data_IF_282604189123
#
_entry.id   IF_282604189123
#
_cell.length_a   1.000
_cell.length_b   1.000
_cell.length_c   1.000
_cell.angle_alpha   90.00
_cell.angle_beta   90.00
_cell.angle_gamma   90.00
#
_symmetry.space_group_name_H-M   'P 1'
#
loop_
_entity.id
_entity.type
_entity.pdbx_description
1 polymer ?
#
# COMPACT_ATOMS: atom_id res chain seq x y z
N UNK A 1 -1.94 -9.39 24.67
CA UNK A 1 -0.96 -10.03 23.60
C UNK A 1 -0.45 -8.75 22.82
N UNK A 2 1.02 -8.54 23.27
CA UNK A 2 1.17 -7.47 22.50
C UNK A 2 2.22 -7.75 21.39
N UNK A 3 2.09 -6.94 20.15
CA UNK A 3 2.59 -7.40 18.92
C UNK A 3 3.23 -6.28 18.40
N UNK A 4 4.72 -5.90 17.99
CA UNK A 4 5.04 -4.91 17.43
C UNK A 4 5.36 -5.29 16.03
N UNK A 5 4.73 -4.21 15.24
CA UNK A 5 4.02 -4.07 13.36
C UNK A 5 5.33 -3.53 13.17
N UNK A 6 6.49 -4.09 12.29
CA UNK A 6 7.50 -3.54 11.59
C UNK A 6 7.63 -3.38 10.45
N UNK A 7 8.11 -1.98 9.19
CA UNK A 7 7.69 -1.74 8.04
C UNK A 7 8.97 -1.24 7.24
N UNK A 8 10.13 -2.07 6.99
CA UNK A 8 11.72 -1.66 6.71
C UNK A 8 11.58 -1.36 5.43
N UNK A 9 11.54 -0.17 5.28
CA UNK A 9 12.30 0.74 3.75
C UNK A 9 13.42 0.63 3.80
N UNK A 10 13.61 1.54 2.79
CA UNK A 10 15.26 1.43 2.25
C UNK A 10 16.28 2.50 3.24
N UNK A 11 15.28 3.58 3.61
CA UNK A 11 15.82 4.50 4.36
C UNK A 11 14.86 4.87 5.28
N UNK A 12 13.69 4.03 5.93
CA UNK A 12 13.13 4.12 6.55
C UNK A 12 12.69 3.17 7.49
N UNK A 13 12.40 3.31 8.85
CA UNK A 13 11.42 1.98 9.61
C UNK A 13 10.06 2.66 10.16
N UNK A 14 9.54 2.15 9.77
CA UNK A 14 7.99 2.29 10.39
C UNK A 14 7.34 1.58 11.88
N UNK A 15 6.88 1.75 12.77
CA UNK A 15 6.47 0.75 13.66
C UNK A 15 5.07 1.20 14.27
N UNK A 16 4.69 0.00 14.23
CA UNK A 16 2.95 0.14 15.65
C UNK A 16 3.45 -0.75 16.81
N UNK A 17 3.05 -0.52 17.74
CA UNK A 17 3.04 -1.48 19.33
C UNK A 17 1.57 -1.71 19.31
N UNK A 18 0.91 -3.03 18.92
CA UNK A 18 -0.62 -3.31 19.06
C UNK A 18 -0.35 -4.13 20.45
N UNK A 19 -1.89 -3.61 21.39
CA UNK A 19 -2.69 -4.40 22.41
C UNK A 19 -3.20 -5.24 21.46
N UNK A 20 -3.50 -6.01 21.38
CA UNK A 20 -3.95 -7.36 20.60
C UNK A 20 -5.65 -7.74 20.77
N UNK A 21 -5.53 -7.75 22.23
CA UNK A 21 -7.06 -8.01 23.53
C UNK A 21 -7.38 -6.47 23.27
N UNK A 22 -7.32 -4.95 22.88
CA UNK A 22 -8.27 -4.45 22.16
C UNK A 22 -8.53 -4.14 21.13
N UNK A 23 -7.27 -4.17 20.18
CA UNK A 23 -6.62 -3.91 18.95
C UNK A 23 -6.01 -2.33 18.98
N UNK A 24 -5.95 -1.76 20.34
CA UNK A 24 -5.29 -0.62 20.12
C UNK A 24 -4.03 -0.18 19.84
N UNK A 25 -3.65 0.83 19.11
CA UNK A 25 -2.15 0.94 18.96
C UNK A 25 -1.84 1.60 20.26
N UNK A 26 -0.79 1.03 21.60
CA UNK A 26 -0.24 1.73 22.15
C UNK A 26 0.48 2.93 21.71
N UNK A 27 1.47 2.62 21.05
CA UNK A 27 2.82 3.51 20.32
C UNK A 27 2.77 3.28 18.69
N UNK A 28 2.82 4.43 18.34
CA UNK A 28 3.36 4.66 16.87
C UNK A 28 4.58 5.38 16.63
N UNK A 29 5.29 4.96 15.47
CA UNK A 29 6.46 6.29 15.00
C UNK A 29 7.02 5.27 13.82
N UNK A 30 8.41 6.13 13.71
CA UNK A 30 9.48 5.61 12.27
C UNK A 30 10.75 6.64 12.63
N UNK A 31 11.47 5.68 12.07
CA UNK A 31 13.30 6.18 12.24
C UNK A 31 12.88 6.43 10.54
N UNK A 32 13.74 7.86 10.35
CA UNK A 32 13.90 8.37 9.22
C UNK A 32 14.75 8.85 8.63
N UNK A 33 15.35 9.09 7.79
CA UNK A 33 16.77 8.83 7.03
C UNK A 33 17.68 7.87 7.48
N UNK A 34 17.51 6.54 7.80
CA UNK A 34 18.21 5.44 8.17
C UNK A 34 19.51 5.82 6.90
N UNK A 35 20.99 5.31 7.47
CA UNK A 35 22.10 5.66 7.08
C UNK A 35 22.12 6.51 6.19
N UNK A 36 21.41 7.87 6.52
CA UNK A 36 21.78 8.77 6.20
C UNK A 36 21.96 10.42 7.27
N UNK A 37 22.73 11.22 6.58
CA UNK A 37 22.93 12.38 7.99
C UNK A 37 22.14 13.19 8.62
N UNK A 38 21.89 13.18 9.45
CA UNK A 38 20.57 14.25 10.29
C UNK A 38 19.36 12.97 10.15
N UNK A 39 19.37 11.79 10.88
CA UNK A 39 18.67 10.79 11.13
C UNK A 39 17.87 11.23 11.96
N UNK A 40 16.22 10.99 12.16
CA UNK A 40 15.45 11.06 13.36
C UNK A 40 14.30 10.16 13.43
N UNK A 41 14.18 10.01 14.89
CA UNK A 41 13.13 9.30 15.36
C UNK A 41 11.43 10.21 15.43
N UNK A 42 10.36 9.83 15.05
CA UNK A 42 8.84 10.68 15.26
C UNK A 42 8.38 9.76 16.23
N UNK A 43 8.04 9.42 17.43
CA UNK A 43 7.10 9.09 18.56
C UNK A 43 5.66 9.37 18.31
N UNK A 44 4.60 9.26 18.36
CA UNK A 44 3.51 9.53 18.60
C UNK A 44 3.41 8.50 19.97
N UNK A 45 3.06 9.23 21.07
CA UNK A 45 2.66 9.29 22.41
C UNK A 45 1.16 8.40 22.80
N UNK A 46 0.99 8.01 23.78
CA UNK A 46 -0.26 7.55 23.60
C UNK A 46 -1.69 8.73 23.94
N UNK A 47 -0.71 10.03 24.46
CA UNK A 47 -2.00 10.62 24.57
C UNK A 47 -1.95 11.68 23.02
N UNK A 48 -1.86 11.25 22.24
CA UNK A 48 -1.31 11.94 20.86
C UNK A 48 -0.59 12.61 20.09
N UNK A 49 0.04 13.09 21.52
CA UNK A 49 1.66 14.15 21.36
C UNK A 49 2.32 13.25 19.86
N UNK A 50 3.11 14.23 19.48
CA UNK A 50 4.22 14.18 18.41
C UNK A 50 5.50 14.52 18.91
N UNK A 51 6.67 13.46 19.21
CA UNK A 51 7.72 14.11 19.98
C UNK A 51 8.63 13.89 18.25
N UNK A 52 9.75 14.53 17.94
CA UNK A 52 10.88 13.73 17.23
C UNK A 52 11.97 14.34 18.28
N UNK A 53 13.31 13.02 18.14
CA UNK A 53 14.17 12.78 18.86
C UNK A 53 14.99 12.84 17.32
N UNK A 54 16.47 13.25 17.85
CA UNK A 54 17.24 13.58 16.79
C UNK A 54 18.41 12.18 17.11
N UNK A 55 18.59 11.06 16.24
CA UNK A 55 19.60 9.92 16.36
C UNK A 55 20.04 9.39 15.40
N UNK A 56 21.53 9.38 15.64
CA UNK A 56 22.68 8.85 14.61
C UNK A 56 21.83 7.39 14.55
N UNK A 57 21.61 7.26 12.58
CA UNK A 57 20.79 5.84 12.48
C UNK A 57 21.72 5.31 11.11
N UNK A 58 22.87 4.58 11.23
CA UNK A 58 23.64 4.33 10.32
C UNK A 58 23.19 2.85 9.47
N UNK A 59 22.30 2.33 10.41
CA UNK A 59 21.72 1.08 9.51
C UNK A 59 20.53 0.60 10.18
N UNK A 60 19.84 -0.03 9.72
CA UNK A 60 18.39 -0.87 10.49
C UNK A 60 18.66 -1.20 11.97
N UNK A 61 19.69 -2.08 12.25
CA UNK A 61 19.28 -2.73 13.46
C UNK A 61 19.52 -1.67 14.06
N UNK A 62 20.68 -0.22 14.11
CA UNK A 62 20.79 0.42 15.15
C UNK A 62 19.45 1.46 15.38
N UNK A 63 18.47 1.25 14.10
CA UNK A 63 17.62 1.82 14.12
C UNK A 63 16.20 1.00 15.10
N UNK A 64 16.01 0.15 14.85
CA UNK A 64 15.49 -1.42 15.55
C UNK A 64 15.96 -0.94 17.04
N UNK A 65 16.78 -1.11 17.25
CA UNK A 65 17.56 -0.71 18.67
C UNK A 65 17.15 0.49 19.59
N UNK A 66 17.00 1.32 18.44
CA UNK A 66 16.58 2.68 19.45
C UNK A 66 15.11 2.83 19.13
N UNK A 67 14.56 2.34 18.39
CA UNK A 67 13.08 1.96 18.45
C UNK A 67 12.60 1.22 20.14
N UNK A 68 12.84 0.26 20.37
CA UNK A 68 13.24 -0.63 21.36
C UNK A 68 13.53 0.23 22.52
N UNK A 69 14.35 0.62 23.03
CA UNK A 69 14.82 1.89 23.97
C UNK A 69 13.73 2.62 24.03
N UNK A 70 12.90 2.98 22.96
CA UNK A 70 11.94 4.16 23.30
C UNK A 70 10.92 3.54 23.76
N UNK A 71 10.13 2.03 23.01
CA UNK A 71 9.39 1.60 24.02
C UNK A 71 9.40 1.32 25.31
N UNK A 72 10.40 1.16 25.73
CA UNK A 72 10.61 0.91 27.46
C UNK A 72 11.38 2.42 27.87
N UNK A 73 11.42 3.26 27.81
CA UNK A 73 12.11 4.52 27.75
C UNK A 73 10.91 4.83 29.16
N UNK A 74 11.34 5.29 30.74
CA UNK A 74 10.88 5.35 31.73
C UNK A 74 9.94 6.86 31.36
N UNK A 75 10.23 7.59 30.51
CA UNK A 75 9.18 8.72 30.09
C UNK A 75 8.18 8.92 29.10
N UNK A 76 8.27 8.15 28.36
CA UNK A 76 7.25 8.02 26.82
C UNK A 76 7.51 6.28 26.19
N UNK A 77 8.08 5.72 27.43
CA UNK A 77 7.74 4.01 27.00
C UNK A 77 6.56 3.84 27.21
N UNK A 78 6.17 2.50 26.57
CA UNK A 78 4.81 2.28 26.97
C UNK A 78 4.51 0.84 27.41
N UNK A 79 5.58 0.17 27.51
CA UNK A 79 6.10 -1.26 28.34
C UNK A 79 7.15 -1.10 29.38
N UNK A 80 7.51 -1.68 29.99
CA UNK A 80 8.61 -2.17 30.98
C UNK A 80 9.82 -2.66 30.80
N UNK A 81 9.22 -3.69 29.94
CA UNK A 81 10.36 -4.55 29.74
C UNK A 81 10.36 -5.33 28.38
N UNK A 82 11.10 -5.38 27.38
CA UNK A 82 10.84 -6.25 25.88
C UNK A 82 10.16 -7.24 25.90
N UNK A 83 10.45 -8.10 26.80
CA UNK A 83 9.33 -9.26 27.07
C UNK A 83 8.36 -9.30 27.33
N UNK A 84 7.65 -7.83 27.21
CA UNK A 84 6.22 -8.01 27.21
C UNK A 84 5.78 -8.06 25.60
N UNK A 85 6.71 -8.06 24.75
CA UNK A 85 5.98 -8.53 23.31
C UNK A 85 6.44 -9.68 23.03
N UNK A 86 4.94 -10.28 22.29
CA UNK A 86 4.62 -11.35 22.47
C UNK A 86 5.33 -11.63 21.14
N UNK A 87 5.51 -10.94 19.83
CA UNK A 87 6.16 -11.31 18.39
C UNK A 87 6.14 -9.68 17.95
N UNK A 88 6.82 -10.35 17.07
CA UNK A 88 6.55 -9.25 15.72
C UNK A 88 6.28 -9.52 14.34
N UNK A 89 5.34 -8.65 13.98
CA UNK A 89 5.41 -8.83 12.41
C UNK A 89 5.52 -7.86 11.50
N UNK A 90 6.28 -8.65 10.59
CA UNK A 90 6.43 -7.74 9.24
C UNK A 90 6.36 -7.65 8.08
N UNK A 91 6.39 -5.99 7.86
CA UNK A 91 5.85 -6.13 5.81
C UNK A 91 6.74 -6.30 5.11
N UNK A 92 6.35 -7.55 4.50
CA UNK A 92 7.32 -7.80 3.37
C UNK A 92 7.17 -7.51 2.29
N UNK A 93 7.76 -7.25 1.04
CA UNK A 93 7.02 -6.32 0.02
C UNK A 93 6.64 -7.39 -1.18
N UNK A 94 7.89 -8.10 -1.49
CA UNK A 94 7.65 -9.22 -2.74
C UNK A 94 7.95 -10.33 -2.27
N UNK A 95 6.57 -11.08 -2.35
CA UNK A 95 6.86 -12.79 -2.03
C UNK A 95 6.95 -14.04 -2.92
N UNK A 96 6.98 -13.04 -4.26
CA UNK A 96 7.02 -13.82 -5.63
C UNK A 96 5.87 -14.41 -5.53
N UNK A 97 5.75 -15.82 -5.77
CA UNK A 97 5.18 -17.14 -6.20
C UNK A 97 5.17 -17.68 -5.40
N UNK A 98 6.52 -17.81 -4.11
CA UNK A 98 6.32 -18.22 -3.48
C UNK A 98 5.50 -18.46 -2.10
N UNK A 99 5.29 -17.33 -2.09
CA UNK A 99 3.92 -16.81 -0.60
C UNK A 99 2.76 -15.83 -0.87
N UNK A 100 1.88 -17.24 -0.86
CA UNK A 100 0.74 -16.43 -0.90
C UNK A 100 -0.58 -16.43 0.14
N UNK A 101 0.25 -16.51 1.20
CA UNK A 101 -0.29 -15.71 2.51
C UNK A 101 0.67 -15.54 3.52
N UNK A 102 0.22 -14.89 4.54
CA UNK A 102 1.48 -14.85 5.96
C UNK A 102 1.94 -15.71 6.25
N UNK A 103 3.36 -16.21 7.01
CA UNK A 103 4.44 -17.05 7.31
C UNK A 103 5.05 -16.85 8.11
N UNK A 104 5.33 -17.62 9.49
CA UNK A 104 6.46 -17.83 10.23
C UNK A 104 7.14 -17.55 9.83
N UNK A 105 8.18 -16.71 10.25
CA UNK A 105 9.74 -16.28 9.52
C UNK A 105 10.94 -17.96 10.03
N UNK A 106 10.93 -18.54 9.13
CA UNK A 106 12.34 -19.24 9.66
C UNK A 106 13.86 -19.12 8.91
N UNK A 107 14.36 -20.15 9.39
CA UNK A 107 15.76 -19.59 8.48
C UNK A 107 15.58 -20.38 7.22
N UNK A 108 14.62 -21.49 6.81
CA UNK A 108 14.26 -21.59 5.39
C UNK A 108 13.45 -20.18 4.91
N UNK A 109 12.47 -20.00 5.74
CA UNK A 109 11.47 -19.04 4.66
C UNK A 109 11.99 -17.79 4.63
N UNK A 110 13.18 -17.59 5.25
CA UNK A 110 14.07 -16.47 5.12
C UNK A 110 15.43 -16.32 4.10
N UNK A 111 15.37 -18.05 3.72
CA UNK A 111 16.19 -18.24 2.81
C UNK A 111 15.67 -18.22 1.08
N UNK A 112 14.31 -18.91 1.23
CA UNK A 112 13.01 -18.73 -0.11
C UNK A 112 12.78 -17.11 -0.16
N UNK A 113 12.55 -16.34 0.71
CA UNK A 113 12.40 -14.99 0.77
C UNK A 113 13.18 -13.98 -0.03
N UNK A 114 14.61 -14.29 0.40
CA UNK A 114 16.07 -13.74 -0.75
C UNK A 114 16.12 -14.24 -1.76
N UNK A 115 15.64 -15.42 -2.40
CA UNK A 115 15.73 -15.74 -3.56
C UNK A 115 14.64 -14.93 -4.42
N UNK A 116 13.55 -13.93 -3.98
CA UNK A 116 12.72 -13.45 -4.32
C UNK A 116 13.17 -11.46 -4.54
N UNK A 117 14.51 -11.09 -4.07
CA UNK A 117 15.12 -10.25 -3.83
C UNK A 117 15.21 -9.61 -5.29
N UNK A 118 15.67 -10.68 -6.20
CA UNK A 118 15.67 -10.21 -7.91
C UNK A 118 14.68 -8.69 -8.68
N UNK A 119 13.17 -9.78 -8.03
CA UNK A 119 12.03 -9.30 -8.24
C UNK A 119 11.50 -7.94 -7.38
N UNK A 120 12.49 -7.33 -6.27
CA UNK A 120 12.47 -6.27 -5.51
C UNK A 120 13.63 -5.99 -4.96
N UNK A 121 14.55 -5.39 -5.96
CA UNK A 121 16.35 -4.95 -5.16
C UNK A 121 15.73 -4.04 -4.19
N UNK A 122 15.26 -2.95 -4.34
CA UNK A 122 15.44 -2.21 -3.21
C UNK A 122 14.64 -2.13 -2.06
N UNK A 123 13.61 -3.24 -2.05
CA UNK A 123 12.49 -3.23 -0.86
C UNK A 123 12.90 -4.96 0.02
N UNK A 124 13.51 -5.80 -0.75
CA UNK A 124 13.28 -7.08 0.17
C UNK A 124 14.84 -7.17 1.09
N UNK A 125 16.04 -6.75 0.55
CA UNK A 125 17.22 -6.72 0.79
C UNK A 125 16.59 -5.64 2.41
N UNK A 126 16.13 -4.16 2.68
CA UNK A 126 15.48 -4.02 3.62
C UNK A 126 14.62 -4.44 4.57
N UNK A 127 13.59 -5.05 4.42
CA UNK A 127 12.81 -6.30 4.91
C UNK A 127 13.92 -7.33 5.71
N UNK A 128 14.78 -7.80 4.87
CA UNK A 128 15.48 -8.95 5.68
C UNK A 128 16.21 -8.33 6.83
N UNK A 129 16.86 -6.80 6.29
CA UNK A 129 17.42 -6.04 7.54
C UNK A 129 17.02 -6.23 8.47
N UNK A 130 15.71 -5.44 8.73
CA UNK A 130 14.71 -5.34 9.82
C UNK A 130 14.17 -6.97 10.64
N UNK A 131 14.00 -7.89 9.77
CA UNK A 131 13.99 -9.22 10.40
C UNK A 131 15.37 -9.77 10.89
N UNK A 132 16.62 -9.66 10.86
CA UNK A 132 17.39 -9.62 11.14
C UNK A 132 18.43 -9.07 12.53
N UNK A 133 18.00 -7.85 12.68
CA UNK A 133 17.83 -7.04 13.81
C UNK A 133 16.84 -7.25 14.92
N UNK A 134 16.05 -7.50 14.65
CA UNK A 134 15.03 -8.59 15.55
C UNK A 134 15.59 -9.52 16.17
N UNK A 135 15.59 -10.45 15.05
CA UNK A 135 16.43 -12.21 15.93
C UNK A 135 18.13 -11.83 16.27
N UNK A 136 18.61 -10.88 15.94
CA UNK A 136 19.99 -10.47 17.20
C UNK A 136 19.62 -9.65 18.30
N UNK A 137 18.35 -8.74 18.61
CA UNK A 137 17.84 -8.11 19.67
C UNK A 137 17.35 -8.93 20.64
N UNK A 138 16.49 -9.46 20.19
CA UNK A 138 15.42 -10.39 20.73
C UNK A 138 15.34 -12.20 20.65
N UNK A 139 16.63 -12.95 21.01
CA UNK A 139 16.78 -14.11 19.95
C UNK A 139 15.50 -15.09 20.31
N UNK A 140 14.83 -15.67 19.55
CA UNK A 140 13.91 -16.58 19.67
C UNK A 140 12.24 -16.19 19.99
N UNK A 141 12.48 -14.84 19.67
CA UNK A 141 10.95 -13.72 19.90
C UNK A 141 10.04 -13.78 18.23
N UNK A 142 9.10 -14.57 17.64
CA UNK A 142 8.60 -15.23 17.11
C UNK A 142 8.51 -13.97 16.21
N UNK A 143 8.30 -14.28 14.71
CA UNK A 143 8.52 -13.65 13.81
C UNK A 143 7.49 -13.38 12.78
N UNK A 144 6.44 -13.18 11.69
CA UNK A 144 6.06 -13.42 10.95
C UNK A 144 6.04 -12.39 9.85
N UNK A 145 5.88 -12.88 8.71
CA UNK A 145 6.18 -12.21 7.45
C UNK A 145 4.72 -12.07 6.65
N UNK A 146 3.60 -10.78 6.48
CA UNK A 146 3.17 -10.04 5.90
C UNK A 146 3.58 -9.51 4.37
N UNK A 147 3.27 -10.31 3.63
CA UNK A 147 3.17 -10.13 1.76
C UNK A 147 2.60 -9.00 0.99
N UNK A 148 3.10 -8.16 0.71
CA UNK A 148 1.87 -6.93 -0.03
C UNK A 148 1.35 -7.67 -1.93
N UNK A 149 1.91 -8.67 -1.99
CA UNK A 149 2.15 -9.40 -3.06
C UNK A 149 1.08 -10.95 -2.77
N UNK A 150 1.00 -11.38 -1.81
CA UNK A 150 0.09 -12.53 -1.15
C UNK A 150 -1.41 -12.26 -1.40
N UNK A 151 -2.13 -11.33 -1.19
CA UNK A 151 -3.38 -11.14 -1.69
C UNK A 151 -3.77 -11.49 -3.32
N UNK A 152 -3.15 -11.33 -4.18
CA UNK A 152 -2.89 -11.56 -5.60
C UNK A 152 -2.67 -12.40 -6.06
N UNK A 153 -2.28 -13.92 -4.96
CA UNK A 153 -1.44 -14.63 -5.36
C UNK A 153 -3.09 -15.60 -6.27
N UNK A 154 -3.89 -15.32 -5.90
CA UNK A 154 -5.35 -15.78 -6.41
C UNK A 154 -5.70 -15.67 -7.86
N UNK A 155 -5.24 -14.60 -8.21
CA UNK A 155 -5.55 -14.28 -9.95
C UNK A 155 -5.40 -15.27 -10.81
N UNK A 156 -6.20 -15.42 -11.82
CA UNK A 156 -6.05 -16.94 -12.47
C UNK A 156 -4.80 -16.52 -13.82
N UNK A 157 -4.16 -17.22 -14.64
CA UNK A 157 -3.24 -17.50 -15.03
C UNK A 157 -3.54 -16.05 -16.27
N UNK A 158 -5.01 -16.00 -17.02
CA UNK A 158 -4.53 -15.15 -18.09
C UNK A 158 -4.89 -13.76 -17.56
N UNK A 159 -5.03 -13.79 -16.21
CA UNK A 159 -5.20 -11.88 -15.83
C UNK A 159 -4.05 -11.27 -15.25
N UNK A 160 -2.42 -12.54 -14.56
CA UNK A 160 -1.33 -12.10 -14.31
C UNK A 160 -0.63 -12.30 -15.70
N UNK A 161 -0.62 -13.24 -16.32
CA UNK A 161 0.57 -13.21 -17.58
C UNK A 161 0.32 -12.26 -18.70
N UNK A 162 1.81 -11.76 -18.96
CA UNK A 162 1.99 -10.58 -19.69
C UNK A 162 1.70 -11.03 -21.53
N UNK A 163 1.34 -10.69 -22.36
CA UNK A 163 1.41 -11.37 -23.71
C UNK A 163 3.16 -11.12 -24.13
N UNK A 164 3.62 -11.69 -23.74
CA UNK A 164 5.19 -11.59 -24.21
C UNK A 164 5.87 -13.36 -24.26
N UNK A 165 7.00 -13.36 -24.89
CA UNK A 165 7.24 -15.05 -24.92
C UNK A 165 7.55 -15.49 -23.35
N UNK A 166 6.44 -16.84 -23.51
CA UNK A 166 5.81 -17.42 -22.36
C UNK A 166 7.51 -17.78 -21.52
N UNK A 167 8.49 -18.41 -22.18
CA UNK A 167 9.58 -18.61 -22.11
C UNK A 167 10.02 -17.49 -20.67
N UNK A 168 10.10 -16.04 -20.97
CA UNK A 168 10.17 -15.03 -20.13
C UNK A 168 9.40 -15.50 -18.38
N UNK A 169 8.92 -16.03 -18.30
CA UNK A 169 7.76 -16.02 -17.26
C UNK A 169 8.52 -17.38 -16.74
N UNK A 170 8.55 -18.64 -17.45
CA UNK A 170 8.68 -19.55 -17.12
C UNK A 170 10.50 -19.47 -16.11
N UNK A 171 11.60 -18.81 -17.04
CA UNK A 171 12.89 -18.43 -17.07
C UNK A 171 12.97 -17.39 -15.41
N UNK A 172 12.25 -16.30 -15.97
CA UNK A 172 12.39 -14.72 -14.70
C UNK A 172 11.38 -14.89 -13.84
N UNK A 173 10.25 -15.16 -14.44
CA UNK A 173 9.08 -15.09 -13.34
C UNK A 173 8.20 -14.05 -13.38
N UNK A 174 8.55 -13.46 -14.72
CA UNK A 174 7.68 -12.35 -15.56
C UNK A 174 6.39 -12.45 -15.77
N UNK A 175 5.67 -11.49 -14.72
CA UNK A 175 4.51 -11.65 -14.86
C UNK A 175 3.88 -10.49 -13.38
N UNK A 176 2.20 -10.50 -13.63
CA UNK A 176 1.98 -9.55 -12.57
C UNK A 176 1.99 -10.31 -11.52
N UNK A 177 2.23 -9.39 -10.25
CA UNK A 177 2.00 -9.35 -8.64
C UNK A 177 1.11 -8.61 -8.45
N UNK A 178 1.31 -7.35 -8.39
CA UNK A 178 0.62 -6.66 -7.79
C UNK A 178 1.04 -6.40 -6.27
N UNK A 179 0.71 -5.25 -5.36
CA UNK A 179 1.00 -4.50 -4.17
C UNK A 179 0.32 -4.07 -3.83
N UNK A 180 0.32 -3.38 -2.44
CA UNK A 180 -0.52 -3.06 -1.53
C UNK A 180 -2.03 -4.22 -0.87
N UNK A 181 -1.33 -5.46 -1.38
CA UNK A 181 -2.44 -6.90 -1.29
C UNK A 181 -2.85 -6.89 0.55
N UNK A 182 -2.02 -6.60 1.28
CA UNK A 182 -2.71 -5.86 2.60
C UNK A 182 -3.76 -5.29 3.26
N UNK A 183 -3.31 -3.94 2.33
CA UNK A 183 -4.73 -2.80 1.86
C UNK A 183 -6.06 -3.54 1.32
N UNK A 184 -5.83 -3.99 0.43
CA UNK A 184 -6.90 -4.76 0.04
C UNK A 184 -7.38 -5.57 -0.02
N UNK A 185 -6.98 -6.24 1.01
CA UNK A 185 -7.64 -7.64 2.24
C UNK A 185 -8.32 -6.94 2.76
N UNK A 186 -7.86 -5.90 3.39
CA UNK A 186 -8.03 -5.69 4.49
C UNK A 186 -9.42 -5.16 4.25
N UNK A 187 -9.68 -3.98 3.47
CA UNK A 187 -10.95 -2.93 3.08
C UNK A 187 -11.60 -3.61 2.49
N UNK A 188 -11.53 -4.72 1.83
CA UNK A 188 -12.75 -6.08 0.97
C UNK A 188 -13.33 -6.87 2.22
N UNK A 189 -12.17 -7.36 3.31
CA UNK A 189 -12.75 -7.67 4.47
C UNK A 189 -13.81 -6.78 4.91
N UNK A 190 -12.95 -5.75 6.12
CA UNK A 190 -13.88 -4.47 6.71
C UNK A 190 -15.20 -4.00 6.09
N UNK A 191 -15.32 -3.64 4.49
CA UNK A 191 -16.71 -3.02 4.17
C UNK A 191 -17.55 -4.15 4.12
N UNK A 192 -17.30 -5.47 3.93
CA UNK A 192 -18.50 -6.92 4.01
C UNK A 192 -18.85 -6.79 5.50
N UNK A 193 -18.24 -6.34 6.06
CA UNK A 193 -18.45 -6.53 8.07
C UNK A 193 -19.19 -5.00 8.18
N UNK A 194 -18.85 -3.83 7.69
CA UNK A 194 -19.30 -2.55 7.92
C UNK A 194 -20.67 -2.50 7.28
N UNK A 195 -20.54 -3.06 6.09
CA UNK A 195 -22.05 -3.38 5.74
C UNK A 195 -23.31 -4.69 6.18
N UNK A 196 -22.33 -5.72 6.53
CA UNK A 196 -23.27 -6.59 7.16
C UNK A 196 -23.49 -7.75 6.01
N UNK A 197 -22.58 -7.54 5.31
CA UNK A 197 -22.96 -8.87 4.08
C UNK A 197 -21.37 -10.03 4.26
N UNK A 198 -21.98 -10.82 3.19
CA UNK A 198 -21.18 -12.29 3.35
C UNK A 198 -19.85 -12.03 1.77
N UNK A 199 -18.13 -11.56 2.16
CA UNK A 199 -17.42 -11.54 1.00
C UNK A 199 -17.44 -12.54 -0.42
N UNK A 200 -17.92 -13.94 0.39
CA UNK A 200 -18.56 -14.98 -0.92
C UNK A 200 -19.47 -14.12 -2.10
N UNK A 201 -20.76 -13.55 -1.73
CA UNK A 201 -21.13 -13.51 -2.38
C UNK A 201 -21.00 -11.57 -3.09
N UNK A 202 -20.00 -11.63 -2.83
CA UNK A 202 -20.07 -9.82 -3.66
C UNK A 202 -18.66 -9.62 -4.80
N UNK A 203 -19.06 -8.87 -6.07
CA UNK A 203 -17.67 -8.23 -6.07
C UNK A 203 -17.79 -6.89 -5.86
N UNK A 204 -16.22 -6.41 -5.56
CA UNK A 204 -15.77 -5.56 -4.57
C UNK A 204 -14.49 -5.03 -5.54
N UNK A 205 -14.84 -3.45 -5.70
CA UNK A 205 -13.62 -2.83 -6.73
C UNK A 205 -12.91 -2.01 -5.23
N UNK A 206 -11.57 -2.56 -4.83
CA UNK A 206 -11.29 -1.71 -3.91
C UNK A 206 -10.16 -0.84 -4.57
N UNK A 207 -10.17 0.77 -4.26
CA UNK A 207 -9.94 1.71 -4.76
C UNK A 207 -8.49 2.11 -3.49
N UNK A 208 -7.15 1.63 -3.66
CA UNK A 208 -6.09 2.20 -2.73
C UNK A 208 -5.27 3.17 -3.17
N UNK A 209 -5.72 4.68 -3.18
CA UNK A 209 -5.17 5.89 -4.05
C UNK A 209 -4.56 6.59 -2.87
N UNK A 210 -3.53 6.48 -2.70
CA UNK A 210 -2.59 7.45 -1.58
C UNK A 210 -1.51 7.78 -3.00
N UNK A 211 -0.03 8.29 -2.58
CA UNK A 211 1.20 8.89 -2.90
C UNK A 211 1.15 7.65 -3.99
N UNK A 212 1.21 6.61 -3.67
CA UNK A 212 1.30 5.07 -4.33
C UNK A 212 -0.09 5.00 -4.89
N UNK A 213 -0.74 4.53 -5.51
CA UNK A 213 -2.10 3.80 -5.69
C UNK A 213 -1.80 2.69 -6.56
N UNK A 214 -3.05 1.99 -6.29
CA UNK A 214 -3.72 0.89 -7.14
C UNK A 214 -5.11 0.66 -6.75
N UNK A 215 -5.83 -0.22 -8.02
CA UNK A 215 -6.95 -0.85 -7.64
C UNK A 215 -6.99 -2.44 -7.69
N UNK A 216 -7.63 -3.25 -6.87
CA UNK A 216 -8.18 -4.23 -7.25
C UNK A 216 -9.61 -4.77 -7.90
N UNK A 217 -9.47 -6.12 -7.90
CA UNK A 217 -10.62 -6.86 -8.67
C UNK A 217 -10.79 -8.00 -7.18
N UNK A 218 -12.25 -7.83 -6.41
CA UNK A 218 -12.30 -8.94 -5.80
C UNK A 218 -13.30 -9.77 -6.05
N UNK A 219 -13.56 -10.77 -6.30
CA UNK A 219 -14.52 -11.36 -6.63
C UNK A 219 -14.76 -12.51 -5.37
N UNK A 220 -15.96 -12.81 -4.60
CA UNK A 220 -15.85 -13.84 -3.84
C UNK A 220 -14.98 -14.04 -2.74
N UNK A 221 -14.53 -12.42 -1.71
CA UNK A 221 -13.47 -12.48 -1.15
C UNK A 221 -11.97 -13.11 -1.79
N UNK A 222 -11.93 -13.03 -3.17
CA UNK A 222 -10.50 -13.44 -3.94
C UNK A 222 -10.52 -12.52 -4.54
N UNK A 223 -8.71 -11.96 -4.72
CA UNK A 223 -8.25 -10.98 -5.63
C UNK A 223 -8.06 -11.39 -7.11
N UNK A 224 -8.64 -11.04 -8.38
CA UNK A 224 -8.77 -11.63 -9.45
C UNK A 224 -8.31 -10.86 -10.45
N UNK A 225 -8.19 -9.49 -10.32
CA UNK A 225 -6.86 -8.91 -11.03
C UNK A 225 -6.89 -7.82 -9.63
N UNK A 226 -5.49 -7.43 -10.34
CA UNK A 226 -5.30 -5.79 -9.65
C UNK A 226 -4.35 -4.59 -10.74
N UNK A 227 -3.75 -3.67 -10.64
CA UNK A 227 -3.84 -2.58 -11.72
C UNK A 227 -2.13 -2.66 -11.54
N UNK A 228 -1.40 -2.68 -10.28
CA UNK A 228 0.48 -2.90 -10.27
C UNK A 228 0.63 -4.03 -10.96
N UNK A 229 1.88 -4.27 -11.62
CA UNK A 229 2.26 -5.37 -12.44
C UNK A 229 3.55 -6.35 -11.87
N UNK A 230 4.74 -6.65 -12.45
CA UNK A 230 5.11 -6.90 -11.85
C UNK A 230 6.24 -6.18 -11.10
N UNK A 231 6.30 -4.87 -11.03
CA UNK A 231 6.56 -3.80 -10.18
C UNK A 231 5.52 -2.70 -9.60
N UNK A 232 6.01 -2.30 -8.61
CA UNK A 232 4.28 -0.88 -8.43
C UNK A 232 4.10 -0.12 -8.90
N UNK A 233 4.66 0.07 -11.01
CA UNK A 233 4.68 1.30 -11.67
C UNK A 233 3.13 1.17 -12.39
N UNK A 234 3.05 0.11 -13.06
CA UNK A 234 2.32 0.01 -13.92
C UNK A 234 0.57 -0.08 -13.05
N UNK A 235 0.01 0.32 -14.02
CA UNK A 235 -2.06 1.12 -13.08
C UNK A 235 -1.86 2.50 -13.72
N UNK A 236 -2.47 2.89 -12.00
CA UNK A 236 -3.15 4.27 -12.34
C UNK A 236 -2.05 4.97 -12.26
N UNK A 237 -2.33 6.30 -12.41
CA UNK A 237 -1.54 7.70 -12.23
C UNK A 237 -1.24 7.72 -11.43
N UNK A 238 0.16 7.92 -10.57
CA UNK A 238 0.37 8.15 -9.04
C UNK A 238 0.94 9.30 -8.71
N UNK A 239 1.38 10.35 -7.80
CA UNK A 239 2.21 11.11 -7.33
C UNK A 239 3.15 11.53 -7.96
N UNK A 240 4.13 10.23 -8.20
CA UNK A 240 5.48 10.65 -8.92
C UNK A 240 5.87 9.34 -10.57
N UNK A 241 4.63 8.51 -10.29
CA UNK A 241 4.88 7.45 -11.00
C UNK A 241 3.79 7.44 -12.06
N UNK A 242 4.48 6.92 -13.42
CA UNK A 242 3.64 7.88 -14.46
C UNK A 242 2.38 6.60 -14.31
N UNK A 243 2.07 5.10 -13.99
CA UNK A 243 1.37 4.29 -14.20
C UNK A 243 1.28 4.33 -16.04
N UNK A 244 0.10 3.27 -16.33
CA UNK A 244 0.35 2.71 -17.73
C UNK A 244 0.71 3.62 -18.63
N UNK A 245 1.43 3.12 -19.35
CA UNK A 245 2.71 4.11 -20.74
C UNK A 245 2.91 2.74 -22.05
N UNK A 246 2.78 3.36 -23.00
CA UNK A 246 2.99 2.49 -23.77
C UNK A 246 4.52 2.07 -24.42
N UNK A 247 5.19 0.74 -24.48
CA UNK A 247 6.53 0.39 -24.34
C UNK A 247 6.99 1.04 -25.52
N UNK A 248 6.87 0.63 -26.68
CA UNK A 248 7.17 1.80 -27.65
C UNK A 248 7.19 3.48 -27.42
N UNK A 249 6.64 3.71 -26.36
CA UNK A 249 6.92 5.43 -25.90
C UNK A 249 8.11 5.41 -25.26
N UNK A 250 8.56 4.42 -24.26
CA UNK A 250 9.86 3.64 -23.40
C UNK A 250 11.07 3.54 -23.64
N UNK A 251 11.04 3.13 -24.90
CA UNK A 251 11.67 2.97 -25.79
C UNK A 251 12.29 3.90 -26.65
N UNK A 252 11.06 4.89 -27.17
CA UNK A 252 11.60 6.07 -27.41
C UNK A 252 12.26 7.15 -26.56
N UNK A 253 12.09 7.27 -25.75
CA UNK A 253 12.34 7.72 -24.61
C UNK A 253 13.37 8.04 -24.31
N UNK A 254 14.14 6.28 -24.10
CA UNK A 254 15.22 5.78 -23.55
C UNK A 254 16.33 6.84 -25.12
N UNK A 255 16.12 6.48 -26.50
CA UNK A 255 16.82 7.13 -27.49
C UNK A 255 16.69 8.60 -27.12
N UNK A 256 15.68 9.22 -27.17
CA UNK A 256 15.62 10.71 -27.19
C UNK A 256 16.64 11.47 -26.18
N UNK A 257 16.27 11.11 -25.06
CA UNK A 257 16.34 11.53 -24.02
C UNK A 257 18.53 10.75 -23.35
N UNK A 258 18.93 9.36 -24.20
CA UNK A 258 19.84 8.98 -24.32
C UNK A 258 20.15 8.62 -22.56
N UNK A 259 19.01 7.65 -21.85
CA UNK A 259 19.00 7.28 -20.77
C UNK A 259 19.32 5.62 -20.55
N UNK A 260 19.46 5.34 -19.45
CA UNK A 260 20.15 3.76 -19.69
C UNK A 260 18.53 3.25 -18.91
N UNK A 261 18.89 1.88 -18.22
CA UNK A 261 17.58 1.59 -18.03
C UNK A 261 17.25 1.96 -16.33
N UNK A 262 18.56 2.29 -15.53
CA UNK A 262 18.31 3.08 -14.37
C UNK A 262 17.29 4.72 -14.34
N UNK A 263 18.41 5.20 -15.71
CA UNK A 263 17.61 6.48 -16.06
C UNK A 263 16.21 6.58 -16.43
N UNK A 264 15.76 5.84 -17.43
CA UNK A 264 14.25 5.46 -17.67
C UNK A 264 13.32 5.51 -16.00
N UNK A 265 14.00 4.16 -15.66
CA UNK A 265 13.12 3.85 -14.09
C UNK A 265 13.31 4.69 -13.16
N UNK A 266 13.63 5.75 -13.00
CA UNK A 266 14.14 7.09 -12.39
C UNK A 266 13.30 7.88 -13.03
N UNK A 267 12.99 8.17 -14.16
CA UNK A 267 12.05 9.00 -15.02
C UNK A 267 10.70 9.07 -14.23
N UNK A 268 10.15 7.47 -15.12
CA UNK A 268 8.84 6.78 -14.89
C UNK A 268 8.41 6.76 -13.44
N UNK A 269 9.26 6.53 -12.25
CA UNK A 269 9.07 6.11 -11.22
C UNK A 269 9.32 7.74 -9.99
N UNK A 270 10.13 8.23 -10.44
CA UNK A 270 10.54 9.55 -9.30
C UNK A 270 9.68 11.07 -10.40
N UNK A 271 10.21 11.12 -11.46
CA UNK A 271 9.42 12.33 -12.02
C UNK A 271 8.48 12.37 -12.95
N UNK A 272 7.47 11.60 -13.04
CA UNK A 272 6.47 11.49 -13.53
C UNK A 272 5.19 11.39 -12.58
N UNK A 273 4.11 10.97 -12.93
CA UNK A 273 2.62 10.86 -12.41
C UNK A 273 2.37 12.64 -12.39
N UNK A 274 1.45 12.73 -11.14
CA UNK A 274 0.83 14.30 -10.77
C UNK A 274 2.05 15.71 -10.87
N UNK A 275 3.21 14.70 -10.29
CA UNK A 275 4.55 15.54 -10.26
C UNK A 275 4.95 15.83 -10.98
N UNK A 276 5.33 15.25 -12.45
CA UNK A 276 5.69 15.12 -13.84
C UNK A 276 4.52 16.18 -14.84
N UNK A 277 3.52 16.12 -14.77
CA UNK A 277 2.24 16.98 -14.85
C UNK A 277 2.63 18.39 -14.57
N UNK A 278 2.16 18.12 -13.17
CA UNK A 278 2.01 19.64 -12.74
C UNK A 278 3.20 20.59 -12.60
N UNK A 279 4.41 19.92 -12.38
CA UNK A 279 5.39 20.63 -12.21
C UNK A 279 5.77 21.41 -10.75
N UNK A 280 4.72 20.82 -9.92
CA UNK A 280 4.73 20.95 -9.01
C UNK A 280 4.94 20.77 -7.67
N UNK A 281 4.00 19.43 -7.66
CA UNK A 281 4.15 18.82 -6.34
C UNK A 281 3.78 17.40 -6.57
N UNK A 282 3.45 16.05 -6.17
CA UNK A 282 2.85 15.23 -5.86
C UNK A 282 2.35 15.26 -4.57
N UNK A 283 1.71 15.97 -4.27
CA UNK A 283 0.76 16.13 -2.65
C UNK A 283 -0.13 16.77 -3.19
N UNK A 284 -1.37 16.27 -3.50
CA UNK A 284 -2.81 16.22 -3.50
C UNK A 284 -2.82 17.58 -3.01
N UNK A 285 -3.05 17.62 -2.13
CA UNK A 285 -3.23 19.13 -1.47
C UNK A 285 -3.25 20.23 -1.95
N UNK A 286 -1.38 20.35 -2.30
CA UNK A 286 -1.07 21.41 -3.30
C UNK A 286 -1.35 21.48 -4.64
N UNK A 287 -1.81 20.40 -5.32
CA UNK A 287 -2.58 20.26 -6.49
C UNK A 287 -4.03 20.61 -6.83
N UNK A 288 -4.91 20.11 -5.56
CA UNK A 288 -6.18 20.67 -5.17
C UNK A 288 -5.97 22.50 -5.32
N UNK A 289 -5.31 23.16 -4.45
CA UNK A 289 -5.21 24.35 -4.02
C UNK A 289 -4.67 25.49 -5.25
N UNK A 290 -3.93 24.55 -6.13
CA UNK A 290 -3.34 24.75 -7.81
C UNK A 290 -4.68 25.19 -8.89
N UNK A 291 -5.52 23.76 -8.63
CA UNK A 291 -6.90 23.47 -9.39
C UNK A 291 -7.39 24.79 -8.94
N UNK A 292 -7.66 25.30 -7.85
CA UNK A 292 -8.84 26.24 -7.24
C UNK A 292 -8.25 27.88 -7.32
N UNK A 293 -6.87 27.88 -7.99
CA UNK A 293 -6.21 29.24 -8.67
C UNK A 293 -6.24 29.31 -10.02
N UNK A 294 -6.62 27.85 -10.73
CA UNK A 294 -7.03 27.52 -11.99
C UNK A 294 -6.09 27.51 -13.08
N UNK A 295 -5.02 26.65 -12.51
CA UNK A 295 -3.38 25.96 -12.66
C UNK A 295 -3.97 25.35 -14.07
N UNK A 296 -3.35 25.76 -14.69
CA UNK A 296 -3.89 24.59 -16.13
C UNK A 296 -3.37 23.09 -16.14
N UNK A 297 -2.49 23.31 -15.90
CA UNK A 297 -1.64 22.15 -15.18
C UNK A 297 -2.30 21.30 -14.40
N UNK A 298 -2.47 22.12 -13.18
CA UNK A 298 -3.10 21.40 -11.94
C UNK A 298 -4.27 20.38 -12.28
N UNK A 299 -5.39 21.17 -13.25
CA UNK A 299 -6.35 21.02 -13.32
C UNK A 299 -6.27 19.95 -14.91
N UNK A 300 -5.19 19.97 -15.43
CA UNK A 300 -4.52 18.22 -16.54
C UNK A 300 -4.55 17.43 -15.40
N UNK A 301 -3.93 17.54 -14.73
CA UNK A 301 -3.39 16.72 -14.02
C UNK A 301 -4.39 15.62 -13.39
N UNK A 302 -5.34 16.43 -11.99
CA UNK A 302 -6.31 16.04 -11.83
C UNK A 302 -7.67 15.06 -12.54
N UNK A 303 -7.91 15.83 -13.63
CA UNK A 303 -8.98 15.42 -15.01
C UNK A 303 -8.00 13.75 -15.25
N UNK A 304 -6.29 13.35 -15.54
CA UNK A 304 -5.88 12.37 -16.07
C UNK A 304 -5.97 11.36 -14.87
N UNK A 305 -5.63 11.98 -13.77
CA UNK A 305 -6.09 11.17 -12.70
C UNK A 305 -6.93 10.69 -12.13
N UNK A 306 -8.00 11.19 -11.93
CA UNK A 306 -9.06 10.82 -12.27
C UNK A 306 -10.14 9.95 -12.94
N UNK A 307 -9.44 10.45 -14.42
CA UNK A 307 -9.88 9.66 -15.46
C UNK A 307 -9.36 7.91 -15.51
N UNK A 308 -8.01 8.00 -15.56
CA UNK A 308 -7.70 6.51 -15.39
C UNK A 308 -7.50 5.62 -14.17
N UNK A 309 -8.10 6.67 -12.84
CA UNK A 309 -9.02 5.60 -11.57
C UNK A 309 -10.48 5.04 -12.42
N UNK A 310 -11.17 5.70 -12.83
CA UNK A 310 -12.28 5.31 -13.63
C UNK A 310 -12.67 4.60 -14.21
N UNK A 311 -11.66 4.27 -15.43
CA UNK A 311 -10.98 3.36 -16.55
C UNK A 311 -10.55 2.02 -15.54
N UNK A 312 -9.94 1.90 -14.37
CA UNK A 312 -10.09 1.00 -13.90
C UNK A 312 -11.22 0.36 -13.36
N UNK A 313 -11.83 1.11 -12.72
CA UNK A 313 -13.29 0.66 -12.03
C UNK A 313 -14.23 0.11 -13.05
N UNK A 314 -13.97 0.84 -14.08
CA UNK A 314 -14.77 0.37 -15.72
C UNK A 314 -14.25 -1.01 -15.91
N UNK A 315 -13.11 -1.46 -16.02
CA UNK A 315 -12.65 -2.52 -16.64
C UNK A 315 -12.43 -3.60 -15.48
N UNK A 316 -12.63 -3.26 -14.17
CA UNK A 316 -12.51 -4.91 -13.55
C UNK A 316 -14.08 -4.74 -13.18
N UNK A 317 -15.18 -4.01 -13.08
CA UNK A 317 -16.20 -4.28 -13.35
C UNK A 317 -16.55 -5.35 -14.72
N UNK A 318 -16.06 -4.75 -15.82
CA UNK A 318 -15.50 -5.86 -16.97
C UNK A 318 -15.70 -6.97 -16.94
N UNK A 319 -14.41 -7.12 -16.42
CA UNK A 319 -13.81 -8.49 -16.00
C UNK A 319 -14.05 -9.22 -15.13
N UNK A 320 -15.09 -8.51 -13.67
CA UNK A 320 -15.67 -9.74 -13.26
C UNK A 320 -17.02 -9.90 -13.52
N UNK A 321 -18.02 -8.78 -14.30
CA UNK A 321 -19.10 -9.66 -15.00
C UNK A 321 -20.24 -8.22 -14.17
N UNK A 322 -19.51 -8.03 -13.16
CA UNK A 322 -20.57 -6.81 -12.69
C UNK A 322 -19.69 -5.67 -11.35
N UNK A 323 -20.23 -5.05 -10.70
CA UNK A 323 -19.88 -4.90 -9.36
C UNK A 323 -20.50 -4.70 -8.54
N UNK A 324 -20.76 -4.86 -7.36
CA UNK A 324 -21.48 -4.28 -5.78
C UNK A 324 -21.18 -3.63 -5.58
N UNK A 325 -20.06 -3.26 -4.85
CA UNK A 325 -19.12 -2.60 -3.79
C UNK A 325 -18.11 -1.84 -4.64
N UNK A 326 -17.45 -0.60 -4.47
CA UNK A 326 -16.65 0.25 -4.54
C UNK A 326 -16.19 0.78 -3.22
N UNK A 327 -14.85 0.86 -3.16
CA UNK A 327 -14.57 1.13 -1.80
C UNK A 327 -12.95 1.84 -2.25
N UNK A 328 -13.29 3.19 -1.56
CA UNK A 328 -12.22 4.07 -1.52
C UNK A 328 -11.45 3.99 -0.04
N UNK A 329 -10.13 3.70 -0.03
CA UNK A 329 -9.07 4.04 1.04
C UNK A 329 -7.69 4.59 0.71
N UNK A 330 -7.02 4.69 1.38
CA UNK A 330 -5.37 5.24 1.33
C UNK A 330 -6.01 7.25 1.68
N UNK A 331 -4.16 7.68 1.67
CA UNK A 331 -4.65 8.90 1.92
C UNK A 331 -5.67 9.80 0.60
N UNK A 332 -5.48 9.80 -0.32
CA UNK A 332 -6.52 10.59 -1.28
C UNK A 332 -7.76 9.85 -1.42
N UNK A 333 -7.81 8.53 -1.17
CA UNK A 333 -9.20 7.84 -1.24
C UNK A 333 -10.40 8.16 0.04
N UNK A 334 -9.89 7.89 0.73
CA UNK A 334 -10.06 8.54 2.36
C UNK A 334 -10.53 10.02 2.34
N UNK A 335 -9.48 10.77 1.83
CA UNK A 335 -9.66 12.26 2.21
C UNK A 335 -10.01 13.36 1.42
N UNK A 336 -9.78 12.94 -0.03
CA UNK A 336 -10.20 14.05 -1.12
C UNK A 336 -11.80 13.57 -1.64
N UNK A 337 -12.48 14.12 -1.13
CA UNK A 337 -14.01 13.85 -1.84
C UNK A 337 -14.24 13.75 -3.40
N UNK A 338 -13.49 15.40 -3.97
CA UNK A 338 -13.70 15.39 -5.34
C UNK A 338 -13.08 14.67 -6.26
N UNK A 339 -11.85 13.57 -5.94
CA UNK A 339 -11.50 12.38 -6.83
C UNK A 339 -12.27 11.33 -6.83
N UNK A 340 -13.22 10.77 -5.54
CA UNK A 340 -14.44 9.87 -5.63
C UNK A 340 -15.13 10.26 -6.33
N UNK A 341 -15.69 11.78 -5.93
CA UNK A 341 -16.93 12.13 -6.88
C UNK A 341 -16.75 11.97 -8.90
N UNK A 342 -15.47 12.65 -8.97
CA UNK A 342 -15.12 12.24 -10.58
C UNK A 342 -15.19 11.37 -11.35
N UNK A 343 -14.11 9.92 -10.03
CA UNK A 343 -14.19 9.07 -10.38
C UNK A 343 -15.20 7.77 -10.95
N UNK A 344 -16.85 8.44 -9.70
CA UNK A 344 -17.47 7.79 -10.00
C UNK A 344 -18.33 8.54 -11.12
N UNK A 345 -18.42 9.74 -11.35
CA UNK A 345 -19.54 10.55 -12.60
C UNK A 345 -18.67 9.76 -14.23
N UNK A 346 -20.15 9.29 -14.47
CA UNK A 346 -19.95 8.36 -15.50
C UNK A 346 -20.21 7.21 -15.77
N UNK A 347 -20.35 6.45 -14.32
CA UNK A 347 -20.09 5.32 -13.93
C UNK A 347 -21.96 4.84 -13.93
N UNK A 348 -22.99 5.70 -14.03
CA UNK A 348 -24.15 5.52 -13.80
C UNK A 348 -24.75 4.21 -14.75
N UNK A 349 -24.01 3.64 -16.06
CA UNK A 349 -24.56 2.93 -16.79
C UNK A 349 -23.92 1.22 -15.73
N UNK A 350 -23.36 1.25 -15.27
CA UNK A 350 -22.86 0.23 -14.36
C UNK A 350 -24.26 0.36 -12.86
N UNK A 351 -24.77 1.49 -12.82
CA UNK A 351 -25.78 1.55 -11.73
C UNK A 351 -24.89 1.87 -10.58
N UNK A 352 -23.96 2.72 -10.62
CA UNK A 352 -23.11 3.75 -9.29
C UNK A 352 -23.87 5.23 -9.45
N UNK A 353 -24.36 5.41 -8.43
CA UNK A 353 -24.94 7.03 -7.88
C UNK A 353 -24.33 7.38 -6.90
N UNK A 354 -23.35 8.05 -7.15
CA UNK A 354 -23.02 9.37 -5.71
C UNK A 354 -23.47 9.82 -5.00
N UNK A 355 -23.80 10.29 -3.84
CA UNK A 355 -24.62 10.98 -3.04
C UNK A 355 -23.59 12.47 -2.79
N UNK A 356 -23.39 13.30 -3.47
CA UNK A 356 -22.28 14.19 -3.80
C UNK A 356 -22.50 15.37 -2.44
N UNK A 357 -23.18 15.42 -1.97
CA UNK A 357 -23.75 16.19 -0.84
C UNK A 357 -23.34 15.73 0.24
N UNK A 358 -23.88 14.46 0.59
CA UNK A 358 -22.97 13.56 1.34
C UNK A 358 -21.55 13.44 1.40
N UNK A 359 -20.81 12.89 0.27
CA UNK A 359 -20.05 12.75 -0.23
C UNK A 359 -18.47 14.15 0.29
N UNK A 360 -19.45 14.91 -0.19
CA UNK A 360 -18.22 16.84 -0.01
C UNK A 360 -18.08 16.89 1.47
N UNK A 361 -16.37 17.30 2.00
CA UNK A 361 -15.98 17.42 3.11
C UNK A 361 -15.20 16.08 4.03
N UNK A 362 -16.30 14.95 3.51
CA UNK A 362 -15.73 13.67 4.04
C UNK A 362 -14.28 13.64 4.17
N UNK A 363 -13.72 13.06 5.32
CA UNK A 363 -12.06 12.55 5.61
C UNK A 363 -12.45 11.29 6.42
N UNK A 364 -11.53 10.48 6.70
CA UNK A 364 -10.91 9.20 7.11
C UNK A 364 -12.32 8.59 7.74
N UNK A 365 -13.56 8.40 7.57
CA UNK A 365 -14.03 7.99 8.02
C UNK A 365 -14.85 6.72 7.41
N UNK A 366 -15.55 5.60 7.95
CA UNK A 366 -16.43 4.66 7.44
C UNK A 366 -17.54 5.09 6.95
N UNK A 367 -17.78 5.41 5.56
CA UNK A 367 -19.30 5.69 4.92
C UNK A 367 -19.91 4.99 4.05
N UNK A 368 -21.00 4.91 4.10
CA UNK A 368 -21.68 5.04 2.78
C UNK A 368 -22.05 6.03 2.22
N UNK A 369 -20.93 6.29 0.45
CA UNK A 369 -21.30 7.54 0.25
C UNK A 369 -22.53 7.38 -1.49
N UNK A 370 -22.83 6.29 -1.62
CA UNK A 370 -24.22 6.15 -2.89
C UNK A 370 -25.21 6.41 -2.40
N UNK A 371 -26.32 7.16 -3.12
CA UNK A 371 -27.65 7.24 -2.95
C UNK A 371 -28.14 5.98 -2.45
N UNK A 372 -29.75 6.12 -1.95
CA UNK A 372 -30.37 4.77 -1.29
C UNK A 372 -30.66 4.40 -3.20
N UNK A 373 -30.56 4.61 -4.00
CA UNK A 373 -31.52 4.04 -5.47
C UNK A 373 -29.86 3.72 -6.23
N UNK A 374 -28.88 3.73 -5.98
CA UNK A 374 -27.83 2.86 -6.29
C UNK A 374 -27.50 1.76 -6.58
N UNK A 375 -27.58 0.99 -7.31
CA UNK A 375 -27.34 -0.52 -7.44
C UNK A 375 -25.99 -0.70 -6.99
N UNK A 376 -24.92 -0.01 -7.61
CA UNK A 376 -23.21 -0.11 -6.78
C UNK A 376 -23.86 0.59 -5.46
N UNK A 377 -23.02 -0.17 -4.48
CA UNK A 377 -22.77 0.60 -3.17
C UNK A 377 -21.16 1.36 -3.21
N UNK A 378 -21.19 2.36 -2.96
CA UNK A 378 -20.09 3.09 -2.74
C UNK A 378 -19.59 3.43 -1.29
N UNK A 379 -18.37 3.22 -0.80
CA UNK A 379 -18.03 3.47 0.45
C UNK A 379 -16.70 3.73 1.02
N UNK A 380 -16.30 4.70 1.62
CA UNK A 380 -15.30 4.57 2.41
C UNK A 380 -14.54 4.27 3.22
N UNK A 381 -13.65 3.22 3.35
CA UNK A 381 -13.35 2.83 4.21
C UNK A 381 -11.89 3.04 4.51
N UNK A 382 -11.54 3.43 5.43
CA UNK A 382 -10.03 3.51 5.91
C UNK A 382 -9.29 2.66 6.23
N UNK A 383 -8.28 2.48 5.76
CA UNK A 383 -7.01 1.30 5.50
C UNK A 383 -6.34 1.24 6.73
N UNK A 384 -6.32 -0.06 7.41
CA UNK A 384 -5.45 -0.01 8.45
C UNK A 384 -4.42 -1.55 8.45
N UNK A 385 -3.46 -1.23 7.67
CA UNK A 385 -2.36 -1.88 7.45
C UNK A 385 -1.77 -2.85 8.50
N UNK A 386 -1.59 -2.33 9.26
CA UNK A 386 -0.62 -2.39 10.80
C UNK A 386 -1.63 -3.25 11.15
N UNK A 387 -2.54 -2.94 11.67
CA UNK A 387 -3.61 -4.03 12.34
C UNK A 387 -3.97 -5.37 11.75
N UNK A 388 -3.90 -5.17 10.22
CA UNK A 388 -3.78 -6.09 9.39
C UNK A 388 -2.54 -7.47 9.70
N UNK A 389 -1.58 -6.59 9.57
CA UNK A 389 -0.21 -7.59 9.86
C UNK A 389 0.26 -8.20 11.12
N UNK A 390 -0.67 -7.10 12.47
CA UNK A 390 -0.64 -7.34 13.60
C UNK A 390 -1.62 -8.50 13.83
N UNK A 391 -2.51 -8.48 13.36
CA UNK A 391 -3.99 -9.62 12.92
C UNK A 391 -3.33 -11.01 12.78
N UNK A 392 -2.45 -11.03 11.15
CA UNK A 392 -1.81 -12.59 11.21
C UNK A 392 -1.23 -12.85 11.72
N UNK A 393 -0.46 -11.68 12.47
CA UNK A 393 1.15 -12.19 13.48
C UNK A 393 0.56 -13.27 14.45
N UNK A 394 -0.73 -12.28 15.16
CA UNK A 394 -1.17 -13.04 16.19
C UNK A 394 -1.98 -14.66 15.77
N UNK A 395 -2.80 -14.78 14.59
CA UNK A 395 -3.31 -16.14 14.41
C UNK A 395 -1.84 -16.92 14.01
N UNK A 396 -1.31 -16.37 13.62
CA UNK A 396 0.04 -17.55 13.27
C UNK A 396 1.25 -18.05 14.22
N UNK A 397 0.88 -17.41 16.10
CA UNK A 397 1.44 -17.75 16.68
C UNK A 397 1.03 -19.22 18.07
#
# INVERSE_FOLDING_TARGET
MKILVLNCGSSSIKYALYNMDTKEVMTSGGAERVGLDGAFVKVKLANGEKKQIMHDIPEHTEGVKFIFSLLTDPEIGVIKDLKEIDAVGHRMVHGGEKFNKSVKLTDEVLKVFEECSDLAPLHNPANLKGVKAVSELMPGLPQVGVFDTAFHQTMPDYAYMYAIPYELYEKYGIRRYGFHGTSHRYVAKRVCDFLGVKPEDKKIITCHIGNGASIAAVDGGKCVDTSMGLTPLEGVMMGTRSGDIDGGAVAFLQKKLNLDADGISDLLNKKSGVLGITELSSDMREVEAACEKGDPKAILSMKMYNYRIKKYIGAYAAAMGGVDIIVFTAGVGENQWSTRQEACEGLEFLGVKIDKELNKGLRGVEKVISTADSKVTVCIIPTDEELMIATDTMDLL
#
